data_IF_589846153506
#
_entry.id   IF_589846153506
#
_cell.length_a   1.000
_cell.length_b   1.000
_cell.length_c   1.000
_cell.angle_alpha   90.00
_cell.angle_beta   90.00
_cell.angle_gamma   90.00
#
_symmetry.space_group_name_H-M   'P 1'
#
loop_
_entity.id
_entity.type
_entity.pdbx_description
1 polymer ?
#
# COMPACT_ATOMS: atom_id res chain seq x y z
N UNK A 1 23.01 -2.25 -5.33
CA UNK A 1 23.55 -0.81 -4.99
C UNK A 1 22.37 -0.51 -3.93
N UNK A 2 22.67 0.17 -2.90
CA UNK A 2 21.69 0.68 -1.92
C UNK A 2 21.28 2.17 -1.87
N UNK A 3 20.45 2.22 -2.11
CA UNK A 3 19.86 3.71 -2.56
C UNK A 3 20.52 4.72 -1.95
N UNK A 4 21.43 4.91 -0.93
CA UNK A 4 22.40 5.22 -0.29
C UNK A 4 23.83 5.71 -1.31
N UNK A 5 23.57 4.53 -2.29
CA UNK A 5 24.91 4.25 -3.73
C UNK A 5 24.65 5.55 -4.35
N UNK A 6 23.56 5.32 -4.89
CA UNK A 6 23.13 5.87 -5.76
C UNK A 6 22.67 7.64 -5.92
N UNK A 7 22.68 7.93 -4.35
CA UNK A 7 22.57 9.24 -3.90
C UNK A 7 23.63 9.39 -4.00
N UNK A 8 25.40 9.14 -3.72
CA UNK A 8 26.19 9.32 -3.32
C UNK A 8 26.68 9.60 -5.09
N UNK A 9 26.24 8.78 -5.94
CA UNK A 9 27.20 9.29 -7.18
C UNK A 9 26.56 10.19 -7.76
N UNK A 10 25.30 10.73 -7.67
CA UNK A 10 24.57 12.13 -7.61
C UNK A 10 25.44 13.02 -7.03
N UNK A 11 25.33 12.94 -5.85
CA UNK A 11 25.92 14.19 -5.17
C UNK A 11 27.53 14.29 -5.76
N UNK A 12 28.53 13.15 -5.48
CA UNK A 12 29.67 13.84 -6.10
C UNK A 12 29.69 13.46 -7.46
N UNK A 13 29.07 13.03 -8.38
CA UNK A 13 29.28 13.81 -10.00
C UNK A 13 28.68 14.73 -10.23
N UNK A 14 27.41 15.65 -9.47
CA UNK A 14 27.19 16.59 -9.77
C UNK A 14 27.84 17.89 -9.07
N UNK A 15 28.54 17.77 -8.00
CA UNK A 15 29.02 19.12 -7.22
C UNK A 15 30.76 18.82 -8.27
N UNK A 16 31.67 17.46 -8.46
CA UNK A 16 32.55 17.91 -9.34
C UNK A 16 32.15 18.25 -10.61
N UNK A 17 31.21 18.61 -10.99
CA UNK A 17 30.87 18.97 -12.62
C UNK A 17 30.44 20.62 -12.44
N UNK A 18 29.93 20.95 -11.20
CA UNK A 18 29.18 22.21 -11.30
C UNK A 18 30.06 23.41 -10.03
N UNK A 19 30.44 22.61 -8.71
CA UNK A 19 31.84 22.85 -8.40
C UNK A 19 33.19 23.40 -8.59
N UNK A 20 34.07 24.39 -7.96
CA UNK A 20 35.34 24.22 -8.56
C UNK A 20 35.92 22.94 -7.25
N UNK A 21 36.87 22.50 -7.39
CA UNK A 21 37.65 21.36 -7.32
C UNK A 21 38.26 21.72 -5.61
N UNK A 22 38.68 22.96 -5.65
CA UNK A 22 39.03 23.40 -4.13
C UNK A 22 37.92 23.72 -3.28
N UNK A 23 36.82 23.57 -3.42
CA UNK A 23 36.01 23.99 -2.32
C UNK A 23 35.49 22.08 -1.67
N UNK A 24 36.00 21.96 -0.70
CA UNK A 24 35.97 20.89 0.31
C UNK A 24 34.42 21.02 0.75
N UNK A 25 32.99 20.51 0.38
CA UNK A 25 32.27 20.77 0.82
C UNK A 25 31.74 19.75 1.81
N UNK A 26 32.07 20.94 3.23
CA UNK A 26 31.51 20.06 4.64
C UNK A 26 30.71 19.07 3.92
N UNK A 27 28.67 19.66 3.63
CA UNK A 27 27.75 19.01 3.55
C UNK A 27 27.57 19.12 2.10
N UNK A 28 27.92 18.06 0.95
CA UNK A 28 27.92 18.50 -0.66
C UNK A 28 26.31 18.45 -0.45
N UNK A 29 25.28 17.42 0.43
CA UNK A 29 23.85 17.45 -0.06
C UNK A 29 23.30 18.72 0.00
N UNK A 30 23.56 19.31 1.50
CA UNK A 30 22.91 20.84 1.96
C UNK A 30 23.80 21.32 0.77
N UNK A 31 24.59 21.89 0.56
CA UNK A 31 25.40 22.41 -0.69
C UNK A 31 24.54 22.50 -1.77
N UNK A 32 23.87 21.44 -2.64
CA UNK A 32 23.07 20.92 -3.47
C UNK A 32 21.73 21.39 -3.52
N UNK A 33 20.73 21.68 -2.53
CA UNK A 33 20.00 21.58 -2.06
C UNK A 33 19.79 23.83 -1.99
N UNK A 34 20.68 24.16 -1.58
CA UNK A 34 20.65 25.82 -1.13
C UNK A 34 20.59 26.45 -2.49
N UNK A 35 21.70 25.90 -2.97
CA UNK A 35 22.65 26.54 -4.31
C UNK A 35 22.26 26.25 -5.55
N UNK A 36 21.90 24.79 -6.16
CA UNK A 36 21.71 24.20 -7.32
C UNK A 36 20.65 23.67 -7.48
N UNK A 37 19.71 23.50 -6.69
CA UNK A 37 18.41 23.03 -6.65
C UNK A 37 17.32 23.81 -7.90
N UNK A 38 17.52 24.87 -8.21
CA UNK A 38 16.72 25.31 -9.73
C UNK A 38 17.40 24.38 -10.55
N UNK A 39 18.67 24.49 -10.97
CA UNK A 39 19.17 23.78 -11.98
C UNK A 39 19.35 22.57 -11.87
N UNK A 40 18.92 21.78 -10.46
CA UNK A 40 18.59 20.44 -10.67
C UNK A 40 17.19 20.24 -11.03
N UNK A 41 15.84 20.86 -10.67
CA UNK A 41 15.18 20.63 -10.87
C UNK A 41 14.61 21.38 -12.53
N UNK A 42 15.24 22.01 -13.43
CA UNK A 42 15.40 22.14 -14.38
C UNK A 42 16.14 20.98 -15.52
N UNK A 43 17.29 20.58 -14.79
CA UNK A 43 17.62 19.22 -15.52
C UNK A 43 16.77 17.84 -15.76
N UNK A 44 15.66 17.82 -14.39
CA UNK A 44 15.04 16.91 -14.31
C UNK A 44 14.25 17.18 -15.27
N UNK A 45 13.29 18.41 -15.74
CA UNK A 45 12.29 18.55 -16.24
C UNK A 45 12.71 18.53 -17.91
N UNK A 46 14.19 18.36 -18.42
CA UNK A 46 14.49 18.79 -19.40
C UNK A 46 14.21 17.04 -20.06
N UNK A 47 14.62 16.14 -18.41
CA UNK A 47 14.88 14.69 -19.12
C UNK A 47 13.39 13.92 -19.09
N UNK A 48 12.49 14.78 -18.54
CA UNK A 48 11.30 14.14 -18.76
C UNK A 48 10.41 15.26 -19.65
N UNK A 49 10.58 15.98 -20.18
CA UNK A 49 10.01 16.87 -21.14
C UNK A 49 10.06 16.11 -22.34
N UNK A 50 10.78 14.92 -22.84
CA UNK A 50 10.28 14.29 -24.07
C UNK A 50 9.32 13.22 -23.81
N UNK A 51 8.87 13.09 -22.67
CA UNK A 51 7.97 11.94 -22.14
C UNK A 51 7.07 13.05 -21.75
N UNK A 52 5.41 13.21 -22.55
CA UNK A 52 4.44 13.52 -21.97
C UNK A 52 3.43 12.55 -21.14
N UNK A 53 2.94 12.36 -20.30
CA UNK A 53 2.33 11.90 -19.61
C UNK A 53 1.05 11.99 -20.30
N UNK A 54 -0.15 10.61 -21.13
CA UNK A 54 -1.20 10.89 -21.60
C UNK A 54 -2.50 11.41 -21.03
N UNK A 55 -2.15 11.65 -19.62
CA UNK A 55 -3.20 12.66 -18.50
C UNK A 55 -3.11 14.51 -18.51
N UNK A 56 -2.15 14.77 -18.96
CA UNK A 56 -1.68 15.71 -19.11
C UNK A 56 -1.64 16.39 -20.77
N UNK A 57 -1.53 15.14 -22.09
CA UNK A 57 -1.74 15.38 -22.99
C UNK A 57 -2.70 15.90 -23.76
N UNK A 58 -2.70 17.21 -24.09
CA UNK A 58 -4.47 17.61 -24.47
C UNK A 58 -4.53 16.98 -25.87
N UNK A 59 -3.25 16.75 -26.76
CA UNK A 59 -3.61 15.81 -28.09
C UNK A 59 -3.69 14.75 -28.14
N UNK A 60 -5.31 14.10 -27.73
CA UNK A 60 -5.38 13.23 -27.94
C UNK A 60 -6.24 12.89 -29.26
N UNK A 61 -5.46 12.72 -30.09
CA UNK A 61 -5.49 12.41 -31.43
C UNK A 61 -6.21 10.93 -31.27
N UNK A 62 -7.61 10.42 -31.66
CA UNK A 62 -8.31 9.84 -31.69
C UNK A 62 -7.76 8.37 -32.66
N UNK A 63 -6.38 8.07 -32.81
CA UNK A 63 -5.88 7.16 -33.01
C UNK A 63 -4.42 7.38 -32.40
N UNK A 64 -3.80 6.16 -31.57
CA UNK A 64 -2.65 5.85 -31.00
C UNK A 64 -2.03 5.21 -32.06
N UNK A 65 -0.96 5.43 -32.35
CA UNK A 65 0.08 4.74 -33.19
C UNK A 65 0.42 4.19 -32.40
N UNK A 66 0.72 3.07 -32.90
CA UNK A 66 1.32 1.93 -32.14
C UNK A 66 2.95 1.92 -32.30
N UNK A 67 3.81 2.60 -33.10
CA UNK A 67 5.08 2.26 -33.66
C UNK A 67 5.11 3.98 -32.83
N UNK A 68 4.80 4.92 -32.56
CA UNK A 68 5.19 6.23 -31.52
C UNK A 68 4.70 5.62 -30.18
N UNK A 69 4.10 4.99 -29.80
CA UNK A 69 3.68 4.44 -28.26
C UNK A 69 5.18 3.20 -28.41
N UNK A 70 5.62 2.60 -28.91
CA UNK A 70 6.81 1.71 -28.83
C UNK A 70 8.05 2.31 -28.56
N UNK A 71 8.00 3.60 -29.67
CA UNK A 71 9.14 4.13 -28.90
C UNK A 71 8.93 5.28 -28.04
N UNK A 72 8.35 5.84 -27.69
CA UNK A 72 7.95 6.62 -26.10
C UNK A 72 8.27 5.57 -24.85
N UNK A 73 7.94 4.01 -25.18
CA UNK A 73 8.58 2.93 -24.00
C UNK A 73 10.16 2.60 -24.25
N UNK A 74 10.73 2.79 -25.32
CA UNK A 74 12.04 2.09 -25.66
C UNK A 74 13.23 3.46 -25.45
N UNK A 75 12.82 4.42 -25.42
CA UNK A 75 14.00 5.35 -25.40
C UNK A 75 13.60 6.35 -24.03
N UNK A 76 13.63 6.15 -23.18
CA UNK A 76 13.30 6.87 -21.81
C UNK A 76 14.66 7.18 -21.46
N UNK A 77 14.61 8.47 -21.79
CA UNK A 77 15.84 9.44 -21.14
C UNK A 77 16.38 9.63 -19.72
N UNK A 78 15.06 9.16 -18.90
CA UNK A 78 14.86 9.47 -17.43
C UNK A 78 15.50 8.24 -16.47
N UNK A 79 14.96 6.77 -17.50
CA UNK A 79 15.48 5.61 -17.11
C UNK A 79 17.30 5.01 -17.36
N UNK A 80 17.94 5.88 -18.44
CA UNK A 80 19.37 6.04 -18.47
C UNK A 80 20.51 5.87 -17.05
N UNK A 81 21.02 5.06 -16.99
CA UNK A 81 21.61 5.42 -15.23
C UNK A 81 23.28 5.90 -15.82
N UNK A 82 23.24 7.26 -15.84
CA UNK A 82 24.68 8.08 -16.29
C UNK A 82 25.16 7.90 -15.08
N UNK A 83 26.43 7.66 -14.71
CA UNK A 83 27.32 7.67 -13.47
C UNK A 83 27.28 7.15 -12.51
N UNK A 84 25.95 6.06 -12.16
CA UNK A 84 25.74 5.48 -11.23
C UNK A 84 24.75 5.80 -10.78
N UNK A 85 23.60 6.68 -11.24
CA UNK A 85 22.58 7.07 -10.89
C UNK A 85 21.61 7.46 -12.25
N UNK A 86 20.22 7.30 -11.90
CA UNK A 86 18.72 7.76 -12.63
C UNK A 86 18.14 9.18 -12.56
N UNK A 87 17.59 9.41 -13.28
CA UNK A 87 17.00 10.78 -12.88
C UNK A 87 15.32 10.41 -11.99
N UNK A 88 15.05 9.51 -11.84
CA UNK A 88 14.59 8.55 -10.50
C UNK A 88 14.85 8.85 -9.02
N UNK A 89 16.14 8.55 -9.20
CA UNK A 89 17.32 8.87 -8.14
C UNK A 89 17.30 10.23 -7.87
N UNK A 90 17.56 11.07 -8.60
CA UNK A 90 17.80 12.37 -8.09
C UNK A 90 16.10 12.78 -7.63
N UNK A 91 15.12 12.54 -8.13
CA UNK A 91 14.03 13.27 -7.69
C UNK A 91 13.89 12.19 -6.45
N UNK A 92 14.15 11.12 -5.91
CA UNK A 92 14.10 10.34 -4.68
C UNK A 92 14.79 10.99 -3.97
N UNK A 93 15.87 11.80 -4.07
CA UNK A 93 16.65 11.98 -3.34
C UNK A 93 15.99 13.73 -2.64
N UNK A 94 15.72 14.27 -3.68
CA UNK A 94 14.71 15.36 -3.49
C UNK A 94 13.46 15.89 -2.48
N UNK A 95 13.30 14.30 -2.46
CA UNK A 95 11.93 14.36 -1.95
C UNK A 95 12.69 13.83 -0.43
N UNK A 96 13.53 12.81 -0.41
CA UNK A 96 14.01 12.41 0.78
C UNK A 96 14.81 13.75 1.68
N UNK A 97 15.24 14.60 1.30
CA UNK A 97 16.39 15.77 2.02
C UNK A 97 15.97 17.09 1.83
N UNK A 98 15.13 16.92 0.82
CA UNK A 98 14.11 18.60 0.99
C UNK A 98 13.64 18.85 2.23
N UNK A 99 13.11 19.74 3.03
CA UNK A 99 12.05 20.38 4.33
C UNK A 99 11.09 20.50 3.14
N UNK A 100 9.46 20.78 3.59
CA UNK A 100 8.43 20.90 2.96
C UNK A 100 8.33 21.93 2.77
N UNK A 101 9.32 23.48 3.28
CA UNK A 101 9.19 24.63 2.80
C UNK A 101 9.75 24.57 1.30
N UNK A 102 10.81 24.01 1.37
CA UNK A 102 11.36 24.25 0.23
C UNK A 102 10.22 23.11 -1.30
N UNK A 103 10.20 22.19 -0.72
CA UNK A 103 9.63 21.40 -1.83
C UNK A 103 8.49 21.53 -2.07
N UNK A 104 7.19 22.15 -1.49
CA UNK A 104 6.30 23.33 -2.10
C UNK A 104 6.35 23.85 -2.93
N UNK A 105 7.11 25.06 -3.41
CA UNK A 105 7.79 25.49 -4.52
C UNK A 105 8.25 24.68 -5.58
N UNK A 106 8.92 23.47 -5.45
CA UNK A 106 9.37 22.72 -6.55
C UNK A 106 8.25 21.64 -6.65
N UNK A 107 7.29 21.49 -6.01
CA UNK A 107 6.18 20.53 -6.46
C UNK A 107 5.63 20.69 -7.93
N UNK A 108 5.14 21.97 -8.47
CA UNK A 108 5.07 21.97 -10.18
C UNK A 108 5.69 20.92 -11.00
N UNK A 109 6.87 21.06 -10.89
CA UNK A 109 7.63 20.56 -11.42
C UNK A 109 8.26 19.18 -11.56
N UNK A 110 8.06 18.80 -10.50
CA UNK A 110 8.22 17.44 -9.81
C UNK A 110 6.75 16.51 -10.05
N UNK A 111 5.55 16.70 -10.07
CA UNK A 111 4.34 16.14 -10.38
C UNK A 111 3.96 15.68 -11.69
N UNK A 112 4.75 16.56 -13.20
CA UNK A 112 4.14 15.67 -13.85
C UNK A 112 5.56 14.53 -13.63
N UNK A 113 6.57 14.71 -13.72
CA UNK A 113 7.49 13.48 -13.57
C UNK A 113 6.96 12.32 -12.77
N UNK A 114 6.51 12.53 -11.68
CA UNK A 114 6.61 12.02 -10.58
C UNK A 114 5.35 10.52 -10.99
N UNK A 115 4.06 11.78 -11.72
CA UNK A 115 2.99 10.65 -12.90
C UNK A 115 4.09 9.60 -13.86
N UNK A 116 4.26 10.06 -14.39
CA UNK A 116 5.14 9.72 -15.76
C UNK A 116 5.49 8.62 -15.33
N UNK A 117 6.66 8.36 -14.00
CA UNK A 117 7.23 7.17 -13.22
C UNK A 117 6.36 6.34 -12.75
N UNK A 118 4.81 7.10 -11.97
CA UNK A 118 3.70 6.09 -11.39
C UNK A 118 3.11 5.16 -12.53
N UNK A 119 2.80 6.22 -14.02
CA UNK A 119 2.38 5.35 -15.04
C UNK A 119 3.42 4.20 -15.69
N UNK A 120 4.59 3.98 -15.84
CA UNK A 120 5.39 3.49 -16.09
C UNK A 120 4.55 2.27 -16.47
N UNK A 121 4.97 1.41 -17.31
CA UNK A 121 4.42 0.07 -17.66
C UNK A 121 5.43 -1.23 -16.42
N UNK A 122 6.51 -0.87 -16.32
CA UNK A 122 7.61 -1.42 -15.22
C UNK A 122 7.01 -1.02 -13.74
N UNK A 123 6.92 -1.91 -13.34
CA UNK A 123 6.10 -2.33 -12.03
C UNK A 123 6.87 -1.34 -10.41
N UNK A 124 8.23 -1.61 -11.22
CA UNK A 124 9.60 -1.32 -10.20
C UNK A 124 9.07 -0.02 -10.18
N UNK A 125 8.85 0.94 -11.55
CA UNK A 125 9.17 2.48 -11.58
C UNK A 125 7.67 2.88 -10.58
N UNK A 126 6.99 1.90 -10.67
CA UNK A 126 5.23 2.10 -10.06
C UNK A 126 5.86 2.56 -8.88
N UNK A 127 5.98 1.14 -8.36
CA UNK A 127 6.57 1.28 -6.42
C UNK A 127 6.97 2.55 -6.29
N UNK A 128 8.50 3.16 -7.29
CA UNK A 128 9.48 4.16 -6.47
C UNK A 128 8.27 5.51 -6.70
N UNK A 129 7.32 5.26 -7.50
CA UNK A 129 6.89 6.46 -7.83
C UNK A 129 5.72 6.61 -6.77
N UNK A 130 4.90 5.68 -6.85
CA UNK A 130 3.92 5.50 -4.87
C UNK A 130 4.86 6.16 -3.64
N UNK A 131 6.26 6.01 -3.60
CA UNK A 131 6.78 6.08 -2.62
C UNK A 131 7.26 7.42 -2.84
N UNK A 132 7.61 8.04 -3.66
CA UNK A 132 8.28 9.58 -3.72
C UNK A 132 6.74 10.06 -3.26
N UNK A 133 5.24 9.94 -3.89
CA UNK A 133 4.28 10.61 -3.85
C UNK A 133 3.96 10.24 -1.85
N UNK A 134 4.53 9.26 -1.56
CA UNK A 134 4.04 9.14 0.14
C UNK A 134 4.96 9.98 0.57
N UNK A 135 6.19 10.16 0.58
CA UNK A 135 7.12 11.14 1.06
C UNK A 135 6.69 12.49 0.63
N UNK A 136 6.26 13.10 -0.76
CA UNK A 136 5.55 14.48 -0.57
C UNK A 136 4.44 14.32 -0.14
N UNK A 137 3.35 13.32 0.66
CA UNK A 137 2.29 13.64 1.04
C UNK A 137 2.73 13.88 3.03
N UNK A 138 3.32 13.18 3.30
CA UNK A 138 4.12 13.28 4.52
C UNK A 138 4.59 14.71 4.81
N UNK A 139 5.72 15.48 3.85
CA UNK A 139 6.31 16.81 4.03
C UNK A 139 4.90 17.64 4.00
N UNK A 140 4.50 17.94 2.83
CA UNK A 140 3.61 19.11 2.17
C UNK A 140 2.16 19.15 2.73
N UNK A 141 1.53 19.76 2.90
CA UNK A 141 0.47 20.67 2.84
C UNK A 141 -0.92 20.09 2.81
N UNK A 142 -1.83 19.87 2.85
CA UNK A 142 -3.05 19.33 2.01
C UNK A 142 -3.65 20.21 0.77
N UNK A 143 -3.23 21.47 0.83
CA UNK A 143 -3.69 22.91 -0.11
C UNK A 143 -3.18 22.19 -1.52
N UNK A 144 -2.17 21.93 -1.31
CA UNK A 144 -0.36 21.79 -2.55
C UNK A 144 -1.10 20.99 -3.01
N UNK A 145 -1.74 19.66 -2.75
CA UNK A 145 -1.53 18.14 -2.63
C UNK A 145 -3.38 17.80 -3.43
N UNK A 146 -4.00 18.60 -3.05
CA UNK A 146 -5.45 18.68 -3.65
C UNK A 146 -5.48 18.90 -5.11
N UNK A 147 -4.49 19.39 -5.86
CA UNK A 147 -4.48 20.27 -7.33
C UNK A 147 -4.11 18.62 -7.90
N UNK A 148 -3.61 18.20 -7.59
CA UNK A 148 -2.10 17.06 -7.99
C UNK A 148 -2.90 16.25 -8.99
N UNK A 149 -4.27 15.46 -8.81
CA UNK A 149 -4.58 14.21 -9.31
C UNK A 149 -3.92 13.00 -9.79
N UNK A 150 -3.39 13.00 -8.19
CA UNK A 150 -2.53 11.84 -7.53
C UNK A 150 -3.44 10.67 -7.06
N UNK A 151 -4.18 10.73 -6.59
CA UNK A 151 -5.60 9.77 -6.29
C UNK A 151 -5.98 9.18 -7.52
N UNK A 152 -5.98 9.77 -8.69
CA UNK A 152 -6.70 8.80 -9.52
C UNK A 152 -5.62 7.67 -10.46
N UNK A 153 -4.21 8.04 -10.33
CA UNK A 153 -2.83 7.66 -10.62
C UNK A 153 -2.90 6.09 -9.78
N UNK A 154 -2.45 6.86 -8.58
CA UNK A 154 -2.85 5.76 -7.33
C UNK A 154 -3.63 4.57 -7.37
N UNK A 155 -4.99 4.85 -7.78
CA UNK A 155 -6.04 3.86 -7.29
C UNK A 155 -5.74 3.15 -9.35
N UNK A 156 -5.17 3.18 -10.39
CA UNK A 156 -5.14 2.39 -11.16
C UNK A 156 -4.39 1.46 -10.31
N UNK A 157 -2.81 2.14 -9.70
CA UNK A 157 -2.15 0.78 -9.61
C UNK A 157 -2.50 0.15 -8.20
N UNK A 158 -4.02 -0.23 -8.02
CA UNK A 158 -4.73 -1.33 -7.40
C UNK A 158 -5.26 -2.58 -7.79
N UNK A 159 -5.45 -2.07 -9.46
CA UNK A 159 -5.74 -3.06 -10.37
C UNK A 159 -5.15 -4.33 -10.81
N UNK A 160 -3.69 -3.92 -10.57
CA UNK A 160 -2.41 -4.68 -10.76
C UNK A 160 -2.50 -5.59 -10.10
N UNK A 161 -2.96 -6.93 -10.46
CA UNK A 161 -3.13 -8.37 -9.48
C UNK A 161 -2.54 -9.86 -10.37
N UNK A 162 -1.88 -9.14 -11.50
CA UNK A 162 -1.38 -10.51 -12.46
C UNK A 162 -0.06 -11.35 -12.44
N UNK A 163 0.61 -10.44 -11.94
CA UNK A 163 2.34 -10.73 -11.59
C UNK A 163 2.47 -10.79 -10.14
N UNK A 164 3.21 -11.98 -9.48
CA UNK A 164 3.84 -11.59 -8.40
C UNK A 164 4.76 -10.25 -7.57
N UNK A 165 5.26 -9.72 -8.76
CA UNK A 165 5.97 -8.37 -8.56
C UNK A 165 5.08 -7.57 -8.09
N UNK A 166 3.58 -7.15 -8.49
CA UNK A 166 2.45 -6.46 -8.49
C UNK A 166 2.50 -6.54 -7.15
N UNK A 167 2.95 -7.40 -6.11
CA UNK A 167 2.23 -7.40 -4.37
C UNK A 167 2.95 -6.58 -3.70
N UNK A 168 4.46 -5.93 -4.37
CA UNK A 168 5.38 -4.91 -4.16
C UNK A 168 4.47 -3.31 -4.54
N UNK A 169 4.19 -3.19 -5.85
CA UNK A 169 2.91 -2.10 -5.92
C UNK A 169 2.26 -1.85 -4.68
N UNK A 170 1.15 -3.13 -4.23
CA UNK A 170 0.29 -2.76 -3.70
C UNK A 170 0.38 -2.18 -2.37
N UNK A 171 1.73 -2.77 -1.80
CA UNK A 171 2.52 -3.05 -0.47
C UNK A 171 2.43 -0.95 -0.50
N UNK A 172 2.98 -0.20 -1.79
CA UNK A 172 3.22 0.92 -1.75
C UNK A 172 2.20 1.84 -1.96
N UNK A 173 1.10 1.45 -2.64
CA UNK A 173 0.11 2.20 -3.32
C UNK A 173 -1.13 2.05 -2.61
N UNK A 174 -1.45 0.80 -1.62
CA UNK A 174 -2.60 1.23 -0.71
C UNK A 174 -2.11 2.10 0.66
N UNK A 175 -1.27 2.01 1.52
CA UNK A 175 -0.15 2.84 2.67
C UNK A 175 -0.82 4.55 1.83
N UNK A 176 0.11 4.60 0.22
CA UNK A 176 0.19 5.83 -0.05
C UNK A 176 -1.42 6.89 -0.59
N UNK A 177 -2.32 5.95 -1.00
CA UNK A 177 -3.26 6.64 -1.17
C UNK A 177 -4.27 6.73 0.05
N UNK A 178 -4.18 5.95 0.75
CA UNK A 178 -5.23 5.96 2.12
C UNK A 178 -4.48 7.24 2.59
N UNK A 179 -3.21 7.40 3.12
CA UNK A 179 -2.57 8.29 3.76
C UNK A 179 -3.03 10.27 2.73
N UNK A 180 -2.62 9.97 1.58
CA UNK A 180 -3.60 10.43 0.69
C UNK A 180 -4.71 11.66 1.16
N UNK A 181 -5.70 10.64 1.46
CA UNK A 181 -7.07 10.30 1.65
C UNK A 181 -6.96 11.27 2.72
N UNK A 182 -6.41 10.65 3.77
CA UNK A 182 -6.16 11.64 5.32
C UNK A 182 -5.71 13.03 5.51
N UNK A 183 -4.60 13.25 4.56
CA UNK A 183 -4.33 14.31 4.46
C UNK A 183 -5.26 15.52 3.88
N UNK A 184 -5.67 14.64 2.47
CA UNK A 184 -6.74 16.01 1.83
C UNK A 184 -7.76 16.05 2.00
N UNK A 185 -8.51 15.21 2.62
CA UNK A 185 -9.66 15.26 3.11
C UNK A 185 -10.49 15.02 4.65
N UNK A 186 -11.26 16.05 4.88
CA UNK A 186 -11.75 16.09 6.58
C UNK A 186 -11.79 14.46 7.35
N UNK A 187 -11.57 14.11 8.28
CA UNK A 187 -12.82 13.17 9.18
C UNK A 187 -14.05 13.66 9.02
N UNK A 188 -14.57 12.47 8.50
CA UNK A 188 -16.32 12.67 8.84
C UNK A 188 -16.76 13.36 7.49
N UNK A 189 -15.75 13.82 6.52
CA UNK A 189 -16.52 13.89 5.45
C UNK A 189 -17.29 13.33 4.58
N UNK A 190 -18.28 13.64 3.61
CA UNK A 190 -18.69 12.49 2.42
C UNK A 190 -17.57 11.87 1.71
N UNK A 191 -16.97 13.28 1.28
CA UNK A 191 -15.61 12.67 -0.19
C UNK A 191 -14.72 12.11 0.30
N UNK A 192 -14.14 11.87 1.45
CA UNK A 192 -13.37 11.07 2.31
C UNK A 192 -14.10 9.46 2.07
N UNK A 193 -15.52 9.95 2.55
CA UNK A 193 -16.51 8.19 3.02
C UNK A 193 -16.47 7.61 1.50
N UNK A 194 -16.86 8.25 0.35
CA UNK A 194 -16.71 8.00 -0.93
C UNK A 194 -15.30 7.71 -1.46
N UNK A 195 -14.76 8.15 -1.16
CA UNK A 195 -13.19 7.73 -1.73
C UNK A 195 -12.71 6.31 -1.17
N UNK A 196 -12.98 6.37 0.49
CA UNK A 196 -12.62 5.23 1.12
C UNK A 196 -13.43 3.65 0.88
N UNK A 197 -14.42 4.05 0.38
CA UNK A 197 -15.47 2.82 -0.50
C UNK A 197 -15.03 2.61 -1.49
N UNK A 198 -14.73 3.55 -2.26
CA UNK A 198 -13.52 3.11 -3.94
C UNK A 198 -12.48 2.37 -3.94
N UNK A 199 -11.70 2.63 -2.61
CA UNK A 199 -10.66 1.80 -2.43
C UNK A 199 -11.26 0.10 -1.83
N UNK A 200 -12.47 0.16 -0.83
CA UNK A 200 -13.20 -1.10 -0.60
C UNK A 200 -13.83 -1.72 -1.84
N UNK A 201 -14.47 -0.78 -2.78
CA UNK A 201 -14.85 -1.77 -3.52
C UNK A 201 -13.75 -1.91 -4.73
N UNK A 202 -13.03 -0.78 -5.31
CA UNK A 202 -12.33 -0.95 -6.53
C UNK A 202 -11.12 -1.70 -6.68
N UNK A 203 -10.17 -1.84 -5.31
CA UNK A 203 -9.19 -2.22 -4.86
C UNK A 203 -9.67 -3.49 -4.01
N UNK A 204 -10.14 -3.79 -2.64
CA UNK A 204 -10.26 -4.64 -2.27
C UNK A 204 -11.04 -5.70 -2.40
N UNK A 205 -12.65 -5.30 -2.70
CA UNK A 205 -13.36 -6.32 -3.21
C UNK A 205 -13.57 -7.10 -4.45
N UNK A 206 -12.76 -6.13 -5.22
CA UNK A 206 -12.61 -6.79 -7.20
C UNK A 206 -10.93 -7.57 -7.00
N UNK A 207 -10.20 -7.28 -6.25
CA UNK A 207 -9.14 -7.65 -5.82
C UNK A 207 -9.33 -9.07 -5.22
N UNK A 208 -10.00 -9.23 -4.12
CA UNK A 208 -10.44 -10.75 -3.87
C UNK A 208 -10.82 -11.30 -4.72
N UNK A 209 -12.38 -10.90 -5.86
CA UNK A 209 -12.25 -11.89 -6.58
C UNK A 209 -11.22 -12.22 -7.75
N UNK A 210 -10.38 -11.73 -7.78
CA UNK A 210 -9.01 -11.78 -8.90
C UNK A 210 -8.49 -12.77 -8.38
N UNK A 211 -7.94 -12.59 -6.83
CA UNK A 211 -6.37 -12.95 -6.17
C UNK A 211 -7.26 -14.60 -5.24
N UNK A 212 -8.24 -15.06 -6.01
CA UNK A 212 -8.58 -16.70 -5.38
C UNK A 212 -7.83 -17.57 -5.56
N UNK A 213 -7.86 -18.74 -4.55
CA UNK A 213 -7.52 -19.99 -4.18
C UNK A 213 -5.81 -20.17 -4.70
N UNK A 214 -4.96 -19.17 -5.08
CA UNK A 214 -4.18 -19.08 -5.68
C UNK A 214 -2.62 -18.05 -5.24
N UNK A 215 -3.26 -16.93 -5.54
CA UNK A 215 -1.89 -15.89 -5.14
C UNK A 215 -2.38 -15.59 -3.46
N UNK A 216 -1.81 -16.16 -2.93
CA UNK A 216 -1.69 -15.84 -1.40
C UNK A 216 -0.83 -14.89 -0.74
N UNK A 217 0.12 -14.48 -1.44
CA UNK A 217 0.74 -13.09 -1.18
C UNK A 217 0.00 -11.79 -1.83
N UNK A 218 -0.89 -11.74 -3.31
CA UNK A 218 -1.61 -10.59 -3.32
C UNK A 218 -3.06 -10.48 -1.79
N UNK A 219 -3.33 -11.91 -1.79
CA UNK A 219 -4.43 -12.28 -0.61
C UNK A 219 -4.29 -11.18 0.17
N UNK A 220 -2.33 -11.55 1.11
CA UNK A 220 -1.92 -10.75 1.98
C UNK A 220 -1.97 -9.35 2.12
N UNK A 221 -1.44 -8.76 1.09
CA UNK A 221 -1.59 -7.14 0.55
C UNK A 221 -2.79 -6.88 0.10
N UNK A 222 -4.26 -7.48 -0.09
CA UNK A 222 -5.25 -7.01 0.06
C UNK A 222 -6.31 -6.60 1.30
N UNK A 223 -5.91 -7.68 2.33
CA UNK A 223 -6.01 -7.71 3.67
C UNK A 223 -5.74 -7.06 4.53
N UNK A 224 -4.10 -6.51 4.13
CA UNK A 224 -3.78 -5.18 4.77
C UNK A 224 -4.32 -3.69 4.99
N UNK A 225 -5.23 -3.36 4.42
CA UNK A 225 -5.87 -2.24 4.02
C UNK A 225 -7.24 -2.15 4.79
N UNK A 226 -7.97 -3.59 4.96
CA UNK A 226 -8.94 -3.72 5.60
C UNK A 226 -9.13 -3.37 7.05
N UNK A 227 -8.32 -3.64 7.90
CA UNK A 227 -8.73 -2.84 9.36
C UNK A 227 -9.08 -1.32 8.86
N UNK A 228 -7.92 -0.79 8.63
CA UNK A 228 -8.43 0.91 8.35
C UNK A 228 -9.34 0.96 7.21
N UNK A 229 -9.67 -0.22 6.23
CA UNK A 229 -10.95 0.89 5.54
C UNK A 229 -12.20 0.54 6.80
N UNK A 230 -12.34 -0.56 7.14
CA UNK A 230 -13.45 -0.70 8.51
C UNK A 230 -13.74 0.43 9.71
N UNK A 231 -12.30 0.80 10.39
CA UNK A 231 -12.17 2.04 10.63
C UNK A 231 -13.16 3.20 10.34
N UNK A 232 -12.83 3.70 9.31
CA UNK A 232 -13.15 4.46 8.84
C UNK A 232 -14.47 4.44 8.12
N UNK A 233 -14.40 3.53 7.62
CA UNK A 233 -16.37 3.33 6.86
C UNK A 233 -17.37 2.87 8.29
N UNK A 234 -16.89 2.84 9.31
CA UNK A 234 -17.80 2.44 10.57
C UNK A 234 -18.79 1.64 9.93
N UNK A 235 -20.14 1.64 10.13
CA UNK A 235 -21.24 0.94 9.56
C UNK A 235 -21.16 0.52 8.22
N UNK A 236 -21.19 1.40 7.66
CA UNK A 236 -20.62 1.31 6.39
C UNK A 236 -20.16 -0.24 5.59
N UNK A 237 -19.20 -0.58 6.70
CA UNK A 237 -18.62 -1.83 6.56
C UNK A 237 -19.44 -3.09 6.04
N UNK A 238 -20.76 -3.18 6.54
CA UNK A 238 -21.83 -3.86 6.13
C UNK A 238 -22.15 -4.47 5.36
N UNK A 239 -21.94 -3.43 4.67
CA UNK A 239 -22.23 -3.81 3.19
C UNK A 239 -21.78 -4.85 2.17
N UNK A 240 -19.85 -4.80 2.85
CA UNK A 240 -19.14 -5.57 2.39
C UNK A 240 -18.85 -7.01 2.97
N UNK A 241 -19.41 -8.00 4.46
CA UNK A 241 -19.27 -7.92 5.63
C UNK A 241 -19.12 -9.54 4.82
N UNK A 242 -19.82 -10.23 4.09
CA UNK A 242 -20.23 -11.59 2.96
C UNK A 242 -18.92 -11.28 3.09
N UNK A 243 -18.62 -10.84 1.42
CA UNK A 243 -17.16 -11.14 0.69
C UNK A 243 -16.02 -10.99 1.90
N UNK A 244 -15.93 -10.13 2.38
CA UNK A 244 -14.58 -9.65 3.69
C UNK A 244 -14.66 -11.07 5.13
N UNK A 245 -15.56 -11.29 5.39
CA UNK A 245 -15.59 -12.58 6.11
C UNK A 245 -15.29 -13.93 5.14
N UNK A 246 -15.46 -14.34 4.21
CA UNK A 246 -15.84 -15.33 3.12
C UNK A 246 -14.32 -15.48 3.48
N UNK A 247 -13.15 -14.67 2.51
CA UNK A 247 -12.17 -14.16 2.47
C UNK A 247 -10.87 -14.46 3.67
N UNK A 248 -11.16 -13.63 4.33
CA UNK A 248 -10.38 -13.68 5.92
C UNK A 248 -10.05 -15.17 6.44
N UNK A 249 -11.66 -16.28 6.15
CA UNK A 249 -11.88 -17.26 6.96
C UNK A 249 -11.18 -18.19 5.70
N UNK A 250 -11.36 -18.32 4.82
CA UNK A 250 -10.46 -18.57 4.09
C UNK A 250 -8.35 -18.62 3.99
N UNK A 251 -8.35 -17.65 4.08
CA UNK A 251 -7.00 -17.27 4.68
C UNK A 251 -6.98 -18.25 5.92
N UNK A 252 -7.28 -17.71 7.02
CA UNK A 252 -7.47 -18.58 7.57
C UNK A 252 -7.46 -20.17 8.10
N UNK A 253 -7.53 -20.44 7.05
CA UNK A 253 -7.36 -21.60 6.60
C UNK A 253 -6.78 -22.12 5.69
N UNK A 254 -5.42 -21.34 5.60
CA UNK A 254 -4.29 -21.39 4.98
C UNK A 254 -2.85 -21.64 5.75
N UNK A 255 -2.43 -22.83 6.13
CA UNK A 255 -0.81 -22.73 7.27
C UNK A 255 0.23 -21.79 6.61
N UNK A 256 -0.19 -20.18 6.25
CA UNK A 256 1.01 -19.03 6.19
C UNK A 256 0.60 -18.30 7.25
N UNK A 257 1.56 -18.34 8.44
CA UNK A 257 1.92 -17.20 9.60
C UNK A 257 1.32 -15.94 8.81
N UNK A 258 2.49 -15.35 8.18
CA UNK A 258 2.43 -13.74 8.07
C UNK A 258 0.71 -12.79 7.52
N UNK A 259 0.13 -14.31 6.37
CA UNK A 259 -1.17 -14.00 6.29
C UNK A 259 -2.33 -14.07 7.17
N UNK A 260 -2.18 -15.24 8.18
CA UNK A 260 -2.45 -15.41 9.42
C UNK A 260 -2.89 -14.19 10.55
N UNK A 261 -1.90 -14.18 10.40
CA UNK A 261 -1.88 -12.52 11.10
C UNK A 261 -2.73 -11.67 10.76
N UNK A 262 -2.52 -10.77 9.19
CA UNK A 262 -3.18 -9.92 9.21
C UNK A 262 -4.54 -10.59 9.00
N UNK A 263 -5.00 -11.56 8.47
CA UNK A 263 -6.55 -11.95 8.73
C UNK A 263 -7.01 -11.84 9.85
N UNK A 264 -6.05 -12.38 10.94
CA UNK A 264 -6.82 -12.16 12.38
C UNK A 264 -7.24 -10.81 12.66
N UNK A 265 -5.51 -9.68 12.56
CA UNK A 265 -6.17 -8.40 12.66
C UNK A 265 -7.20 -7.72 11.59
N UNK A 266 -7.47 -7.57 10.36
CA UNK A 266 -8.51 -7.42 9.79
C UNK A 266 -10.24 -8.00 10.70
N UNK A 267 -10.04 -9.57 11.18
CA UNK A 267 -11.17 -10.00 11.17
C UNK A 267 -11.72 -9.42 12.79
N UNK A 268 -10.96 -9.09 13.24
CA UNK A 268 -11.01 -8.51 14.97
C UNK A 268 -11.43 -7.15 14.41
N UNK A 269 -11.01 -6.31 14.12
CA UNK A 269 -11.58 -5.14 13.23
C UNK A 269 -12.89 -5.00 12.72
N UNK A 270 -12.79 -5.78 11.59
CA UNK A 270 -14.17 -6.40 11.16
C UNK A 270 -15.28 -6.35 11.97
N UNK A 271 -15.30 -7.47 13.24
CA UNK A 271 -16.20 -7.78 14.40
C UNK A 271 -16.22 -6.77 15.42
N UNK A 272 -15.53 -5.87 15.72
CA UNK A 272 -15.63 -4.72 16.47
C UNK A 272 -16.63 -3.41 15.67
N UNK A 273 -16.29 -3.27 14.23
CA UNK A 273 -16.66 -2.12 13.74
C UNK A 273 -18.59 -2.62 13.16
N UNK A 274 -18.46 -4.32 13.06
CA UNK A 274 -20.04 -4.91 12.34
C UNK A 274 -20.72 -5.96 13.69
N UNK A 275 -20.41 -5.42 14.72
CA UNK A 275 -20.51 -6.79 15.83
C UNK A 275 -21.99 -7.01 15.78
N UNK A 276 -23.15 -5.91 15.22
CA UNK A 276 -24.77 -6.33 15.36
C UNK A 276 -24.89 -7.41 14.34
N UNK A 277 -24.16 -7.67 13.47
CA UNK A 277 -23.85 -8.47 12.19
C UNK A 277 -23.39 -9.54 12.32
N UNK A 278 -22.12 -9.78 12.78
CA UNK A 278 -21.76 -10.86 12.98
C UNK A 278 -22.12 -12.14 13.46
N UNK A 279 -23.26 -12.17 14.29
CA UNK A 279 -24.18 -13.36 14.68
C UNK A 279 -24.22 -14.18 13.39
N UNK A 280 -24.85 -13.54 11.72
CA UNK A 280 -24.85 -14.53 11.12
C UNK A 280 -24.35 -15.07 10.16
N UNK A 281 -22.83 -14.74 10.99
CA UNK A 281 -21.38 -15.68 9.63
C UNK A 281 -20.54 -16.55 11.29
N UNK A 282 -21.11 -16.70 12.43
CA UNK A 282 -20.87 -17.44 13.52
C UNK A 282 -20.10 -18.82 13.09
N UNK A 283 -20.80 -19.46 12.02
CA UNK A 283 -20.33 -20.83 11.66
C UNK A 283 -18.99 -20.69 11.09
N UNK A 284 -18.77 -19.90 10.03
CA UNK A 284 -17.83 -19.63 9.47
C UNK A 284 -16.90 -18.91 9.64
N UNK A 285 -17.04 -17.82 10.36
CA UNK A 285 -15.68 -17.42 11.52
C UNK A 285 -15.03 -18.39 12.45
N UNK A 286 -16.18 -19.39 13.61
CA UNK A 286 -15.67 -20.59 14.37
C UNK A 286 -14.86 -21.33 13.40
N UNK A 287 -15.40 -22.10 12.23
CA UNK A 287 -14.56 -22.88 11.53
C UNK A 287 -13.18 -22.15 11.22
N UNK A 288 -13.18 -21.21 10.55
CA UNK A 288 -11.73 -20.22 10.26
C UNK A 288 -10.79 -20.29 11.53
N UNK A 289 -11.76 -19.86 12.38
CA UNK A 289 -10.46 -19.74 13.55
C UNK A 289 -10.01 -20.45 14.23
N UNK A 290 -11.00 -22.28 14.54
CA UNK A 290 -11.07 -23.60 14.15
C UNK A 290 -9.74 -24.13 13.38
N UNK A 291 -10.04 -23.82 12.29
CA UNK A 291 -9.37 -24.37 11.24
C UNK A 291 -7.79 -23.99 11.97
N UNK A 292 -7.37 -23.00 11.42
CA UNK A 292 -6.49 -21.87 11.96
C UNK A 292 -5.69 -22.36 13.18
N UNK A 293 -6.16 -22.53 14.03
CA UNK A 293 -6.00 -23.21 15.60
C UNK A 293 -4.99 -24.73 15.37
N UNK A 294 -5.76 -25.16 14.47
CA UNK A 294 -5.33 -26.32 14.54
C UNK A 294 -3.57 -26.44 13.70
N UNK A 295 -3.46 -25.88 12.87
CA UNK A 295 -2.04 -25.70 12.67
C UNK A 295 -1.13 -25.43 13.43
N UNK A 296 -1.43 -24.25 14.42
CA UNK A 296 -0.43 -23.90 15.50
C UNK A 296 -0.69 -24.34 17.08
N UNK A 297 -1.76 -25.55 16.99
CA UNK A 297 -2.00 -25.58 18.46
C UNK A 297 -0.40 -26.65 19.06
N UNK A 298 -0.14 -27.48 18.20
CA UNK A 298 1.07 -28.74 18.67
C UNK A 298 1.99 -27.98 18.77
N UNK A 299 2.36 -26.45 18.04
CA UNK A 299 3.68 -25.82 17.28
C UNK A 299 4.53 -25.44 18.83
N UNK A 300 6.18 -25.26 19.00
CA UNK A 300 6.47 -24.93 19.93
C UNK A 300 7.30 -23.45 19.99
N UNK A 301 7.24 -23.13 18.18
CA UNK A 301 8.00 -21.62 18.35
C UNK A 301 7.60 -20.64 19.06
N UNK A 302 8.53 -19.77 19.39
CA UNK A 302 7.91 -18.21 19.40
C UNK A 302 6.64 -17.59 18.73
N UNK A 303 6.54 -17.62 17.84
CA UNK A 303 5.88 -17.04 16.27
C UNK A 303 4.44 -17.88 16.99
N UNK A 304 4.73 -19.40 16.90
CA UNK A 304 3.39 -19.98 17.20
C UNK A 304 3.03 -19.89 18.44
N UNK A 305 3.28 -19.67 19.54
CA UNK A 305 2.72 -18.88 20.95
C UNK A 305 1.93 -17.47 20.47
N UNK A 306 2.80 -16.71 20.14
CA UNK A 306 2.36 -15.36 19.72
C UNK A 306 0.89 -15.53 18.41
N UNK A 307 1.27 -16.38 17.78
CA UNK A 307 -0.30 -16.73 16.96
C UNK A 307 -1.38 -17.61 17.65
N UNK A 308 -1.05 -18.38 18.64
CA UNK A 308 -1.85 -19.10 19.90
C UNK A 308 -2.57 -17.70 20.51
N UNK A 309 -1.87 -16.93 21.16
CA UNK A 309 -2.27 -15.74 22.06
C UNK A 309 -3.19 -15.19 21.11
N UNK A 310 -2.79 -14.57 19.79
CA UNK A 310 -4.29 -13.85 19.21
C UNK A 310 -5.07 -14.33 18.35
N UNK A 311 -5.10 -15.99 18.44
CA UNK A 311 -6.24 -16.49 18.17
C UNK A 311 -7.52 -16.81 19.73
N UNK A 312 -6.61 -16.90 20.49
CA UNK A 312 -7.90 -16.72 21.91
C UNK A 312 -8.27 -15.82 22.08
N UNK A 313 -7.50 -14.69 21.93
CA UNK A 313 -8.05 -13.10 22.01
C UNK A 313 -8.65 -12.53 20.66
N UNK A 314 -8.60 -13.23 19.97
CA UNK A 314 -9.76 -13.45 18.39
C UNK A 314 -10.84 -14.09 18.97
N UNK A 315 -10.43 -15.24 19.68
CA UNK A 315 -12.09 -16.25 20.26
C UNK A 315 -12.53 -15.25 20.91
N UNK A 316 -12.35 -14.62 22.07
CA UNK A 316 -12.84 -14.04 23.07
C UNK A 316 -13.94 -12.91 22.40
N UNK A 317 -13.26 -12.26 21.40
CA UNK A 317 -13.99 -11.34 20.93
C UNK A 317 -15.17 -11.69 19.89
N UNK A 318 -14.55 -12.74 19.67
CA UNK A 318 -16.08 -13.66 18.47
C UNK A 318 -16.95 -14.13 19.64
N UNK A 319 -16.81 -14.94 20.86
CA UNK A 319 -17.55 -15.01 21.51
C UNK A 319 -18.75 -13.37 22.00
N UNK A 320 -18.05 -12.77 22.51
CA UNK A 320 -18.67 -11.06 23.09
C UNK A 320 -19.43 -11.21 21.70
N UNK A 321 -19.15 -11.07 20.51
CA UNK A 321 -19.79 -10.70 19.69
C UNK A 321 -21.09 -11.50 18.71
N UNK A 322 -20.95 -13.20 19.72
CA UNK A 322 -21.93 -14.04 18.85
C UNK A 322 -22.91 -14.34 20.60
N UNK A 323 -22.29 -14.24 21.70
CA UNK A 323 -23.14 -14.40 23.17
C UNK A 323 -23.39 -16.09 22.92
N UNK A 324 -24.02 -16.10 23.27
CA UNK A 324 -24.71 -18.24 23.09
C UNK A 324 -24.79 -18.66 21.48
N UNK A 325 -25.30 -17.61 21.00
CA UNK A 325 -25.54 -18.20 19.91
C UNK A 325 -24.40 -19.12 19.17
N UNK A 326 -23.31 -19.15 19.56
CA UNK A 326 -22.40 -20.09 18.91
C UNK A 326 -21.91 -21.32 19.87
N UNK A 327 -22.77 -21.47 21.15
CA UNK A 327 -22.86 -22.57 22.00
C UNK A 327 -22.78 -23.79 21.43
N UNK A 328 -23.64 -24.22 20.92
CA UNK A 328 -23.92 -25.74 19.97
C UNK A 328 -22.38 -25.90 19.38
N UNK A 329 -22.08 -25.16 18.32
CA UNK A 329 -20.51 -25.22 17.75
C UNK A 329 -19.54 -25.28 18.40
N UNK A 330 -19.85 -24.35 19.63
CA UNK A 330 -18.20 -24.94 20.37
C UNK A 330 -18.58 -25.85 21.30
N UNK A 331 -19.87 -26.70 21.70
CA UNK A 331 -19.67 -27.82 22.80
C UNK A 331 -19.45 -28.93 21.33
N UNK A 332 -19.58 -28.78 20.12
CA UNK A 332 -19.67 -29.68 19.16
C UNK A 332 -17.90 -29.96 19.06
N UNK A 333 -16.98 -28.60 18.77
CA UNK A 333 -15.72 -28.44 18.73
C UNK A 333 -15.08 -29.53 20.32
N UNK A 334 -15.50 -29.16 20.95
CA UNK A 334 -14.97 -29.58 22.27
C UNK A 334 -14.91 -31.04 22.50
N UNK A 335 -16.36 -31.73 21.93
CA UNK A 335 -16.67 -33.15 22.05
C UNK A 335 -15.67 -33.47 20.72
N UNK A 336 -15.24 -33.14 19.71
CA UNK A 336 -14.96 -33.21 18.82
C UNK A 336 -12.88 -33.81 18.99
N UNK A 337 -12.71 -32.80 19.61
CA UNK A 337 -11.15 -32.98 20.31
C UNK A 337 -11.07 -31.59 21.64
N UNK A 338 -11.31 -32.31 23.11
CA UNK A 338 -11.48 -31.74 23.84
C UNK A 338 -10.03 -31.16 24.20
N UNK A 339 -9.25 -31.75 24.16
CA UNK A 339 -8.05 -31.17 24.67
C UNK A 339 -7.42 -30.01 24.05
N UNK A 340 -7.52 -30.30 22.55
CA UNK A 340 -6.93 -28.98 21.49
C UNK A 340 -7.70 -28.00 21.98
N UNK A 341 -9.45 -28.00 21.60
CA UNK A 341 -10.08 -26.78 22.05
C UNK A 341 -10.78 -26.07 23.07
N UNK A 342 -10.23 -26.92 23.65
CA UNK A 342 -9.84 -26.36 25.54
C UNK A 342 -9.32 -25.16 25.68
N UNK A 343 -7.90 -25.51 25.33
CA UNK A 343 -7.18 -24.88 24.94
C UNK A 343 -7.11 -23.12 24.05
N UNK A 344 -7.83 -23.42 23.27
CA UNK A 344 -8.13 -22.50 22.62
C UNK A 344 -9.29 -21.41 22.99
N UNK A 345 -10.33 -22.03 23.47
CA UNK A 345 -11.40 -21.19 24.59
C UNK A 345 -11.29 -20.67 25.60
N UNK A 346 -10.13 -21.07 26.26
CA UNK A 346 -9.73 -20.93 27.44
C UNK A 346 -10.90 -21.79 28.65
N UNK A 347 -10.19 -21.98 29.94
CA UNK A 347 -11.14 -21.85 31.04
C UNK A 347 -12.15 -21.02 31.28
N UNK A 348 -13.39 -21.20 30.41
CA UNK A 348 -14.78 -20.73 30.12
C UNK A 348 -15.52 -20.08 32.04
#
# INVERSE_FOLDING_TARGET
>A
MDNDDHQQAFLHFYTSACCDANDRLADPSKHVLTTHLPDVLGSLRQAFARHQHPALDKRQTRYADPRIDSEHLENQTWKEIQHGYDQVNVIEWIVNTCPGDTLGPALPQMIPATLLILDDYDVSYKVRGANIIRQLVAKLNSKLLIRSSIDNALFHCLSYLSQDKDVQLLNAAYPCLLDLIDKTKPAGSKQRAQLYQRVMVDGVILGFQSAASSKTQHLEALLRPVSRLYKELGPLGIYYLKTTITVITEALGMDIYQLNMVALESLQTVMRTCWPRITRFKGVILKGLATCWAHYYKRESSSDKEMRHTLQNTFRLFKACTQDDAKDDIDALLQYDHEAFSALFGNT
#
